data_IF_459076216414
#
_entry.id   IF_459076216414
#
_cell.length_a   1.000
_cell.length_b   1.000
_cell.length_c   1.000
_cell.angle_alpha   90.00
_cell.angle_beta   90.00
_cell.angle_gamma   90.00
#
_symmetry.space_group_name_H-M   'P 1'
#
loop_
_entity.id
_entity.type
_entity.pdbx_description
1 polymer ?
#
# COMPACT_ATOMS: atom_id res chain seq x y z
N UNK A 1 -19.89 -5.16 -3.45
CA UNK A 1 -19.87 -6.02 -4.45
C UNK A 1 -18.40 -6.98 -4.13
N UNK A 2 -18.62 -8.49 -4.57
CA UNK A 2 -17.33 -9.22 -3.56
C UNK A 2 -15.70 -8.42 -4.90
N UNK A 3 -15.01 -9.09 -4.04
CA UNK A 3 -13.58 -8.80 -4.54
C UNK A 3 -13.39 -9.53 -5.78
N UNK A 4 -12.93 -9.08 -6.87
CA UNK A 4 -12.77 -9.70 -8.12
C UNK A 4 -11.74 -10.49 -7.95
N UNK A 5 -11.38 -11.56 -8.62
CA UNK A 5 -9.87 -12.48 -8.27
C UNK A 5 -8.61 -12.06 -8.49
N UNK A 6 -8.36 -11.54 -9.48
CA UNK A 6 -7.29 -10.65 -9.63
C UNK A 6 -6.76 -9.59 -8.61
N UNK A 7 -7.58 -9.07 -7.92
CA UNK A 7 -7.35 -8.27 -7.35
C UNK A 7 -6.97 -8.98 -5.37
N UNK A 8 -7.61 -10.05 -5.37
CA UNK A 8 -7.49 -10.73 -3.80
C UNK A 8 -5.94 -10.91 -3.73
N UNK A 9 -4.95 -11.08 -4.69
CA UNK A 9 -3.26 -10.84 -3.98
C UNK A 9 -3.07 -9.91 -3.66
N UNK A 10 -3.63 -8.82 -3.86
CA UNK A 10 -3.54 -6.92 -3.39
C UNK A 10 -4.10 -6.69 -2.32
N UNK A 11 -5.34 -7.27 -1.60
CA UNK A 11 -6.08 -7.15 -1.20
C UNK A 11 -5.33 -7.94 0.84
N UNK A 12 -4.38 -8.94 -0.03
CA UNK A 12 -4.24 -9.89 1.03
C UNK A 12 -2.61 -9.09 1.75
N UNK A 13 -2.01 -8.83 0.63
CA UNK A 13 -0.91 -7.52 1.02
C UNK A 13 -0.92 -6.65 1.71
N UNK A 14 -2.38 -5.79 1.06
CA UNK A 14 -3.18 -4.66 2.32
C UNK A 14 -3.40 -5.24 3.42
N UNK A 15 -3.78 -6.30 3.91
CA UNK A 15 -4.07 -7.16 5.11
C UNK A 15 -2.84 -7.05 5.88
N UNK A 16 -1.64 -7.50 5.74
CA UNK A 16 -0.30 -6.95 6.29
C UNK A 16 0.24 -5.89 6.24
N UNK A 17 0.09 -5.10 5.38
CA UNK A 17 0.45 -3.98 5.36
C UNK A 17 0.03 -2.86 6.61
N UNK A 18 -1.60 -3.15 6.48
CA UNK A 18 -2.44 -2.53 7.41
C UNK A 18 -2.43 -2.56 8.92
N UNK A 19 -1.71 -4.29 9.03
CA UNK A 19 -1.21 -4.40 10.14
C UNK A 19 -0.04 -4.01 10.67
N UNK A 20 1.16 -3.89 9.87
CA UNK A 20 2.06 -2.89 10.33
C UNK A 20 1.87 -1.39 10.53
N UNK A 21 0.99 -0.73 9.63
CA UNK A 21 0.28 0.73 10.19
C UNK A 21 -0.44 0.54 11.36
N UNK A 22 -0.88 0.11 11.93
CA UNK A 22 -1.38 -0.49 13.23
C UNK A 22 -0.39 -0.73 14.35
N UNK A 23 0.44 -1.28 13.97
CA UNK A 23 1.23 -1.16 15.25
C UNK A 23 2.67 -0.19 15.34
N UNK A 24 2.99 0.91 14.13
CA UNK A 24 3.54 1.70 13.90
C UNK A 24 2.71 3.43 14.54
N UNK A 25 1.55 3.54 14.66
CA UNK A 25 0.89 4.74 15.10
C UNK A 25 1.65 4.90 16.49
N UNK A 26 1.27 6.43 17.21
CA UNK A 26 2.04 6.17 18.33
C UNK A 26 0.59 5.78 19.69
N UNK A 27 -0.67 5.71 19.04
CA UNK A 27 -1.84 5.39 19.38
C UNK A 27 -2.02 3.89 19.37
N UNK A 28 -0.90 2.84 19.13
CA UNK A 28 -1.33 1.39 18.70
C UNK A 28 -1.33 1.36 20.49
N UNK A 29 -2.11 0.07 20.73
CA UNK A 29 -3.06 -0.78 21.95
C UNK A 29 -1.93 -1.63 21.65
N UNK A 30 -0.88 -2.15 22.59
CA UNK A 30 -0.21 -3.25 23.29
C UNK A 30 -0.59 -4.46 22.35
N UNK A 31 0.45 -4.93 21.62
CA UNK A 31 -0.17 -6.44 21.00
C UNK A 31 0.75 -7.43 21.85
N UNK A 32 0.30 -8.36 21.64
CA UNK A 32 1.24 -9.62 22.61
C UNK A 32 2.26 -10.03 21.35
N UNK A 33 3.44 -9.94 21.98
CA UNK A 33 4.32 -10.82 20.94
C UNK A 33 5.47 -9.77 20.31
N UNK A 34 4.78 -7.91 20.14
CA UNK A 34 4.97 -7.34 19.31
C UNK A 34 5.27 -5.84 20.60
N UNK A 35 6.68 -5.51 21.01
CA UNK A 35 7.23 -4.22 21.65
C UNK A 35 6.88 -3.14 21.06
N UNK A 36 6.60 -2.63 21.88
CA UNK A 36 6.37 -0.60 21.46
C UNK A 36 7.67 -0.53 21.59
N UNK A 37 8.89 -0.83 21.49
CA UNK A 37 10.08 -0.22 21.43
C UNK A 37 10.14 0.13 20.25
N UNK A 38 10.67 1.73 20.11
CA UNK A 38 10.76 2.31 18.96
C UNK A 38 11.69 1.92 17.68
N UNK A 39 12.57 1.18 18.22
CA UNK A 39 13.51 0.57 17.47
C UNK A 39 13.53 -0.60 16.75
N UNK A 40 12.66 -1.77 17.65
CA UNK A 40 11.83 -2.74 17.21
C UNK A 40 10.67 -2.59 16.29
N UNK A 41 9.92 -1.54 16.57
CA UNK A 41 8.77 -1.17 15.12
C UNK A 41 9.53 -0.70 14.06
N UNK A 42 10.75 0.01 13.94
CA UNK A 42 11.40 0.24 13.00
C UNK A 42 11.85 -0.71 12.07
N UNK A 43 12.58 -1.85 12.94
CA UNK A 43 13.31 -3.01 12.42
C UNK A 43 12.23 -3.66 11.85
N UNK A 44 10.73 -3.69 12.75
CA UNK A 44 9.51 -4.85 11.79
C UNK A 44 9.42 -4.09 10.51
N UNK A 45 8.80 -2.33 10.22
CA UNK A 45 8.33 -2.14 9.09
C UNK A 45 9.65 -1.87 8.39
N UNK A 46 10.72 -2.07 8.18
CA UNK A 46 11.78 -1.97 7.34
C UNK A 46 11.66 -3.53 6.61
N UNK A 47 11.44 -4.37 7.29
CA UNK A 47 11.04 -6.01 7.33
C UNK A 47 9.88 -6.36 6.14
N UNK A 48 8.67 -5.63 6.89
CA UNK A 48 7.64 -5.85 6.05
C UNK A 48 7.43 -4.96 4.35
N UNK A 49 8.30 -3.62 4.46
CA UNK A 49 8.46 -3.12 3.41
C UNK A 49 9.57 -3.38 2.39
N UNK A 50 10.26 -4.03 2.82
CA UNK A 50 11.49 -4.94 2.12
C UNK A 50 10.50 -6.17 1.17
N UNK A 51 9.66 -6.96 1.92
CA UNK A 51 9.21 -8.69 2.15
C UNK A 51 8.19 -7.85 1.14
N UNK A 52 7.19 -6.79 1.04
CA UNK A 52 5.95 -7.17 0.68
C UNK A 52 6.22 -5.69 0.20
N UNK A 53 6.52 -4.67 0.27
CA UNK A 53 6.18 -3.23 -0.63
C UNK A 53 6.43 -3.21 -2.11
N UNK A 54 7.61 -3.74 -2.35
CA UNK A 54 8.66 -3.52 -3.33
C UNK A 54 7.02 -4.49 -4.40
N UNK A 55 7.07 -5.61 -4.26
CA UNK A 55 6.27 -6.63 -4.80
C UNK A 55 5.25 -6.07 -4.99
N UNK A 56 4.81 -5.33 -3.85
CA UNK A 56 3.43 -5.06 -3.93
C UNK A 56 2.89 -3.67 -4.89
N UNK A 57 4.02 -2.67 -5.08
CA UNK A 57 4.15 -1.09 -6.17
C UNK A 57 3.71 -2.03 -7.25
N UNK A 58 4.87 -2.90 -7.82
CA UNK A 58 5.18 -3.30 -8.90
C UNK A 58 3.98 -4.08 -9.30
N UNK A 59 3.00 -4.49 -8.69
CA UNK A 59 1.59 -5.08 -9.14
C UNK A 59 0.83 -3.71 -9.38
N UNK A 60 0.27 -3.04 -8.46
CA UNK A 60 -0.27 -2.56 -8.57
C UNK A 60 0.36 -1.09 -10.07
N UNK A 61 1.51 -0.87 -10.24
CA UNK A 61 2.07 0.07 -11.89
C UNK A 61 1.54 -0.77 -12.82
N UNK A 62 1.29 -1.95 -12.83
CA UNK A 62 1.06 -3.38 -13.53
C UNK A 62 -0.60 -2.63 -14.00
N UNK A 63 -1.10 -3.24 -12.83
CA UNK A 63 -2.34 -2.71 -13.02
C UNK A 63 -3.28 -1.60 -13.37
N UNK A 64 -2.15 -0.22 -13.09
CA UNK A 64 -2.52 1.19 -13.50
C UNK A 64 -2.21 1.12 -15.07
N UNK A 65 -1.13 0.56 -15.57
CA UNK A 65 -0.85 0.93 -16.78
C UNK A 65 -2.05 -0.06 -17.42
N UNK A 66 -2.72 -1.23 -17.16
CA UNK A 66 -3.80 -1.73 -17.73
C UNK A 66 -4.96 -1.47 -17.76
N UNK A 67 -4.94 -0.46 -16.67
CA UNK A 67 -6.47 0.71 -16.51
C UNK A 67 -6.51 1.86 -17.44
N UNK A 68 -5.09 2.61 -17.37
CA UNK A 68 -4.69 4.06 -18.52
C UNK A 68 -5.54 3.88 -19.67
N UNK A 69 -6.16 4.95 -19.65
CA UNK A 69 -6.64 5.91 -20.38
C UNK A 69 -8.31 5.06 -21.34
N UNK A 70 -8.84 4.13 -20.17
CA UNK A 70 -9.63 3.30 -20.11
C UNK A 70 -11.02 4.10 -19.91
N UNK A 71 -10.95 4.79 -18.51
CA UNK A 71 -12.00 5.43 -18.04
C UNK A 71 -11.24 6.92 -17.09
N UNK A 72 -11.75 8.08 -17.76
CA UNK A 72 -11.23 9.41 -16.54
C UNK A 72 -11.12 9.18 -15.68
N UNK A 73 -12.35 8.89 -14.75
CA UNK A 73 -12.31 9.25 -13.53
C UNK A 73 -10.73 7.94 -12.47
N UNK A 74 -11.10 6.61 -13.12
CA UNK A 74 -9.82 5.68 -12.72
C UNK A 74 -8.02 6.43 -13.28
N UNK A 75 -7.87 6.94 -14.43
CA UNK A 75 -6.96 7.86 -14.42
C UNK A 75 -6.53 9.00 -14.03
N UNK A 76 -8.00 9.64 -13.38
CA UNK A 76 -7.31 10.94 -12.01
C UNK A 76 -6.86 10.09 -10.98
N UNK A 77 -7.95 9.40 -10.31
CA UNK A 77 -7.95 8.37 -9.28
C UNK A 77 -5.96 7.58 -9.17
N UNK A 78 -5.85 7.12 -10.42
CA UNK A 78 -4.35 6.60 -10.87
C UNK A 78 -3.24 7.45 -10.09
N UNK A 79 -3.54 8.74 -11.15
CA UNK A 79 -2.41 10.03 -11.03
C UNK A 79 -2.18 10.65 -9.37
N UNK A 80 -3.05 10.42 -8.78
CA UNK A 80 -3.29 10.75 -7.13
C UNK A 80 -2.36 9.79 -6.60
N UNK A 81 -2.99 8.35 -6.40
CA UNK A 81 -2.21 7.06 -5.96
C UNK A 81 -0.77 7.22 -6.30
N UNK A 82 -0.17 7.69 -7.47
CA UNK A 82 1.15 7.75 -8.16
C UNK A 82 1.73 8.81 -7.23
N UNK A 83 1.09 10.06 -6.82
CA UNK A 83 1.77 10.76 -6.53
C UNK A 83 1.99 10.40 -4.59
N UNK A 84 0.87 9.51 -4.00
CA UNK A 84 0.91 9.40 -2.79
C UNK A 84 1.89 8.09 -2.92
N UNK A 85 2.39 7.05 -3.76
CA UNK A 85 3.65 6.30 -3.51
C UNK A 85 4.87 6.87 -3.70
N UNK A 86 4.99 8.17 -4.15
CA UNK A 86 6.44 8.99 -4.14
C UNK A 86 6.08 9.44 -2.42
N UNK A 87 4.95 10.27 -2.03
CA UNK A 87 5.10 10.74 -0.95
C UNK A 87 5.51 9.51 0.28
N UNK A 88 4.88 8.56 0.26
CA UNK A 88 4.85 7.03 0.68
C UNK A 88 6.82 6.79 1.05
N UNK A 89 7.32 7.16 -0.44
CA UNK A 89 8.72 6.50 -0.55
C UNK A 89 9.32 7.89 0.40
N UNK A 90 9.27 8.56 0.48
CA UNK A 90 9.70 10.03 1.01
C UNK A 90 10.10 9.73 2.21
N UNK A 91 9.07 9.69 3.15
CA UNK A 91 8.43 9.39 4.51
C UNK A 91 9.28 8.00 4.78
N UNK A 92 9.03 7.48 4.07
CA UNK A 92 9.87 5.76 4.67
C UNK A 92 11.62 6.23 4.15
N UNK A 93 12.17 7.07 3.36
CA UNK A 93 13.52 6.92 3.09
C UNK A 93 14.39 8.11 4.36
N UNK A 94 12.86 8.92 5.28
CA UNK A 94 13.42 9.93 6.38
C UNK A 94 13.45 9.30 7.55
N UNK A 95 13.02 7.92 7.42
CA UNK A 95 13.78 6.76 8.28
C UNK A 95 14.38 6.52 8.89
N UNK A 96 15.36 6.62 7.80
CA UNK A 96 16.67 6.27 7.52
C UNK A 96 17.91 7.46 7.99
N UNK A 97 17.38 8.94 8.32
CA UNK A 97 18.11 9.83 8.27
C UNK A 97 18.22 10.31 10.11
N UNK A 98 19.77 10.89 10.00
CA UNK A 98 20.47 11.21 11.43
C UNK A 98 19.16 12.07 12.04
N UNK A 99 18.88 12.05 12.80
CA UNK A 99 18.03 13.10 13.85
C UNK A 99 16.90 13.50 13.65
N UNK A 100 16.34 12.10 12.90
CA UNK A 100 14.96 12.19 12.55
C UNK A 100 14.05 11.76 13.71
N UNK A 101 12.80 12.27 13.99
CA UNK A 101 11.72 12.08 15.25
C UNK A 101 11.08 10.96 14.64
N UNK A 102 11.68 9.67 15.35
CA UNK A 102 11.35 8.40 15.12
C UNK A 102 9.63 8.20 15.04
N UNK A 103 9.49 8.30 16.45
CA UNK A 103 7.85 7.86 16.54
C UNK A 103 6.90 8.72 15.56
N UNK A 104 7.21 10.25 15.60
CA UNK A 104 6.69 10.96 14.59
C UNK A 104 6.31 10.99 13.43
N UNK A 105 7.55 10.20 12.78
CA UNK A 105 7.98 9.65 11.24
C UNK A 105 7.12 8.67 10.53
N UNK A 106 7.25 7.38 11.99
CA UNK A 106 6.53 5.78 11.92
C UNK A 106 4.92 6.20 11.97
N UNK A 107 4.05 7.39 13.29
CA UNK A 107 2.87 7.45 12.63
C UNK A 107 2.42 8.29 11.35
N UNK A 108 3.51 9.09 11.35
CA UNK A 108 2.79 9.76 10.31
C UNK A 108 2.95 9.10 8.50
N UNK A 109 4.02 8.14 8.53
CA UNK A 109 3.81 7.22 7.61
C UNK A 109 2.74 6.35 7.49
N UNK A 110 2.54 5.52 9.36
CA UNK A 110 1.21 4.64 8.99
C UNK A 110 0.02 5.35 8.71
N UNK A 111 -0.03 6.49 9.20
CA UNK A 111 -1.67 7.08 8.88
C UNK A 111 -1.78 7.41 7.55
N UNK A 112 -0.60 8.28 6.38
CA UNK A 112 -0.37 7.83 5.11
C UNK A 112 -0.51 6.56 4.34
N UNK A 113 0.19 5.71 4.82
CA UNK A 113 0.21 4.31 4.19
C UNK A 113 -1.51 3.40 4.21
N UNK A 114 -2.14 4.22 5.62
CA UNK A 114 -3.36 3.56 5.64
C UNK A 114 -4.24 4.20 4.78
N UNK A 115 -4.08 5.66 4.77
CA UNK A 115 -5.04 6.20 4.00
C UNK A 115 -5.05 6.28 2.30
N UNK A 116 -4.06 5.93 1.88
CA UNK A 116 -3.89 5.08 0.90
C UNK A 116 -4.31 3.73 0.51
N UNK A 117 -4.13 2.85 1.46
CA UNK A 117 -4.30 1.50 1.04
C UNK A 117 -6.27 1.34 1.13
N UNK A 118 -6.80 2.18 1.89
CA UNK A 118 -8.18 2.17 2.05
C UNK A 118 -8.83 3.01 0.90
N UNK A 119 -7.86 3.79 0.09
CA UNK A 119 -8.75 4.56 -0.61
C UNK A 119 -8.39 3.78 -2.08
N UNK A 120 -7.47 2.56 -2.64
CA UNK A 120 -7.63 1.66 -3.46
C UNK A 120 -8.48 0.92 -3.14
N UNK A 121 -8.71 -0.19 -2.06
CA UNK A 121 -9.63 -0.94 -1.46
C UNK A 121 -11.14 -0.63 -1.85
N UNK A 122 -11.28 0.83 -1.45
CA UNK A 122 -12.79 0.82 -1.19
C UNK A 122 -13.09 2.13 -3.06
N UNK A 123 -12.06 2.81 -3.00
CA UNK A 123 -12.50 3.49 -4.40
C UNK A 123 -12.19 3.10 -5.67
N UNK A 124 -10.90 3.01 -5.79
CA UNK A 124 -9.95 2.19 -7.03
C UNK A 124 -9.97 1.15 -7.42
N UNK A 125 -10.71 0.24 -6.33
CA UNK A 125 -10.94 -1.26 -6.74
C UNK A 125 -12.17 -1.42 -7.29
N UNK A 126 -13.45 -0.92 -6.31
CA UNK A 126 -14.53 -0.77 -7.13
C UNK A 126 -14.88 -0.12 -7.95
N UNK A 127 -14.25 0.95 -8.90
CA UNK A 127 -14.62 1.77 -10.06
C UNK A 127 -13.82 0.86 -10.63
N UNK A 128 -12.75 0.21 -10.95
CA UNK A 128 -12.32 -0.95 -12.02
C UNK A 128 -12.57 -1.61 -12.10
N UNK A 129 -13.42 -2.48 -11.11
CA UNK A 129 -14.18 -3.41 -11.30
C UNK A 129 -15.67 -3.39 -11.87
N UNK A 130 -16.07 -2.04 -11.62
CA UNK A 130 -17.43 -1.69 -12.42
C UNK A 130 -17.24 -1.26 -13.80
N UNK A 131 -16.27 -0.52 -13.83
CA UNK A 131 -15.88 -0.32 -15.36
C UNK A 131 -15.55 -0.63 -16.00
N UNK A 132 -14.12 -1.72 -15.90
CA UNK A 132 -13.18 -2.42 -16.61
C UNK A 132 -13.55 -3.36 -16.17
N UNK A 133 -14.20 -4.71 -15.95
CA UNK A 133 -14.21 -5.88 -15.19
C UNK A 133 -13.50 -7.09 -16.91
N UNK A 134 -13.59 -6.72 -17.60
CA UNK A 134 -12.56 -7.05 -18.82
C UNK A 134 -10.79 -6.87 -18.43
N UNK A 135 -10.77 -6.09 -18.55
CA UNK A 135 -9.26 -5.44 -17.68
C UNK A 135 -8.89 -6.51 -16.75
N UNK A 136 -9.98 -7.11 -15.77
CA UNK A 136 -9.47 -7.48 -14.26
C UNK A 136 -9.20 -9.04 -14.98
N UNK A 137 -9.88 -9.24 -15.82
CA UNK A 137 -10.12 -10.75 -16.24
C UNK A 137 -9.24 -11.34 -17.38
N UNK A 138 -8.21 -9.95 -17.86
CA UNK A 138 -6.84 -10.38 -18.88
C UNK A 138 -5.59 -9.83 -17.73
N UNK A 139 -6.06 -9.73 -16.50
CA UNK A 139 -4.86 -9.24 -15.56
C UNK A 139 -3.78 -11.11 -15.00
N UNK A 140 -2.90 -10.72 -15.29
CA UNK A 140 -2.06 -11.66 -14.74
C UNK A 140 -0.47 -11.38 -14.08
N UNK A 141 -0.57 -11.22 -12.66
CA UNK A 141 0.66 -10.58 -11.98
C UNK A 141 1.38 -11.76 -12.03
N UNK A 142 1.45 -13.16 -12.95
CA UNK A 142 2.74 -13.86 -12.42
C UNK A 142 3.65 -13.96 -14.13
N UNK A 143 3.22 -13.40 -14.79
CA UNK A 143 4.15 -13.09 -15.92
C UNK A 143 4.64 -12.28 -15.88
N UNK A 144 4.74 -11.28 -15.42
CA UNK A 144 5.60 -10.08 -15.40
C UNK A 144 7.20 -10.00 -15.26
N UNK A 145 6.91 -11.27 -14.35
CA UNK A 145 8.78 -11.03 -13.63
C UNK A 145 9.44 -12.73 -14.05
N UNK A 146 9.21 -13.10 -15.03
CA UNK A 146 10.14 -14.22 -15.81
C UNK A 146 10.90 -13.82 -16.63
#
# INVERSE_FOLDING_TARGET
MQRHHSLIPLSHEHKRLLFACRYLKKDAAPYKGFPLDTNARLQYIVSVFQEVMVGHIQKEEYLFDRCKGQHPDIDILIQELLLEHQQISRMYSALSEPGTALDDTMDTLARSLETHIRKEERILFQLIQQHLPDTLAQLNFNNTWS
#
